data_IF_082035886254
#
_entry.id   IF_082035886254
#
_cell.length_a   1.000
_cell.length_b   1.000
_cell.length_c   1.000
_cell.angle_alpha   90.00
_cell.angle_beta   90.00
_cell.angle_gamma   90.00
#
_symmetry.space_group_name_H-M   'P 1'
#
loop_
_entity.id
_entity.type
_entity.pdbx_description
1 polymer ?
#
# COMPACT_ATOMS: atom_id res chain seq x y z
N UNK A 1 -36.85 -31.74 -21.86
CA UNK A 1 -36.57 -30.81 -20.98
C UNK A 1 -35.38 -30.31 -20.73
N UNK A 2 -34.85 -29.05 -21.74
CA UNK A 2 -33.30 -29.67 -21.15
C UNK A 2 -32.84 -28.11 -20.76
N UNK A 3 -32.64 -28.11 -19.51
CA UNK A 3 -32.35 -26.43 -18.71
C UNK A 3 -30.56 -26.90 -18.58
N UNK A 4 -30.07 -26.40 -19.63
CA UNK A 4 -29.18 -26.35 -19.54
C UNK A 4 -28.51 -24.65 -19.54
N UNK A 5 -28.52 -24.02 -18.29
CA UNK A 5 -28.29 -22.74 -17.52
C UNK A 5 -27.23 -22.71 -17.18
N UNK A 6 -26.47 -22.50 -18.34
CA UNK A 6 -24.60 -22.40 -18.14
C UNK A 6 -24.77 -20.77 -17.76
N UNK A 7 -25.06 -20.17 -16.62
CA UNK A 7 -24.63 -19.46 -16.06
C UNK A 7 -23.44 -18.66 -16.54
N UNK A 8 -22.77 -18.04 -17.48
CA UNK A 8 -21.67 -17.32 -17.67
C UNK A 8 -21.10 -16.05 -16.63
N UNK A 9 -19.98 -16.79 -15.71
CA UNK A 9 -19.96 -15.45 -14.99
C UNK A 9 -18.57 -15.26 -15.76
N UNK A 10 -18.90 -13.66 -16.56
CA UNK A 10 -17.98 -13.77 -17.35
C UNK A 10 -16.83 -12.75 -16.31
N UNK A 11 -16.04 -13.72 -16.09
CA UNK A 11 -14.90 -13.54 -15.02
C UNK A 11 -14.07 -12.20 -16.25
N UNK A 12 -14.27 -11.03 -15.52
CA UNK A 12 -13.62 -10.19 -16.43
C UNK A 12 -11.92 -10.01 -16.36
N UNK A 13 -11.27 -10.67 -17.67
CA UNK A 13 -10.28 -11.38 -17.74
C UNK A 13 -9.32 -9.66 -18.14
N UNK A 14 -8.54 -9.13 -16.91
CA UNK A 14 -7.63 -8.30 -17.61
C UNK A 14 -6.69 -8.16 -18.76
N UNK A 15 -6.61 -7.30 -19.60
CA UNK A 15 -5.84 -7.07 -20.60
C UNK A 15 -4.15 -7.21 -20.21
N UNK A 16 -3.50 -7.81 -20.74
CA UNK A 16 -1.91 -7.78 -20.81
C UNK A 16 -1.37 -6.23 -19.99
N UNK A 17 -2.06 -5.28 -20.87
CA UNK A 17 -1.80 -3.99 -20.59
C UNK A 17 -1.75 -3.78 -19.63
N UNK A 18 -3.25 -3.98 -18.94
CA UNK A 18 -3.44 -3.26 -17.49
C UNK A 18 -2.90 -4.51 -16.16
N UNK A 19 -2.26 -5.38 -16.75
CA UNK A 19 -1.42 -6.23 -15.77
C UNK A 19 0.02 -5.87 -15.49
N UNK A 20 0.56 -5.25 -16.63
CA UNK A 20 1.42 -4.65 -17.07
C UNK A 20 1.55 -3.30 -16.09
N UNK A 21 0.49 -2.74 -16.70
CA UNK A 21 0.49 -1.25 -15.79
C UNK A 21 0.24 -1.75 -13.71
N UNK A 22 -0.34 -2.96 -13.24
CA UNK A 22 -0.46 -2.86 -11.99
C UNK A 22 0.87 -3.14 -11.26
N UNK A 23 2.06 -4.53 -12.36
CA UNK A 23 3.41 -4.55 -12.05
C UNK A 23 4.05 -2.90 -11.51
N UNK A 24 4.24 -2.08 -12.77
CA UNK A 24 4.46 -0.84 -12.57
C UNK A 24 4.17 0.23 -11.17
N UNK A 25 2.90 0.17 -10.97
CA UNK A 25 2.66 0.45 -10.07
C UNK A 25 3.10 0.34 -8.75
N UNK A 26 3.02 -1.49 -8.71
CA UNK A 26 3.58 -2.08 -7.52
C UNK A 26 4.99 -1.71 -7.51
N UNK A 27 5.76 -1.66 -8.31
CA UNK A 27 7.18 -1.54 -8.25
C UNK A 27 7.53 0.09 -8.14
N UNK A 28 6.46 1.20 -8.28
CA UNK A 28 6.82 2.41 -8.08
C UNK A 28 6.69 2.36 -6.32
N UNK A 29 5.43 1.87 -5.89
CA UNK A 29 4.91 1.48 -4.13
C UNK A 29 6.39 1.18 -3.65
N UNK A 30 6.98 -0.40 -4.03
CA UNK A 30 7.62 -0.71 -3.54
C UNK A 30 9.53 0.20 -3.24
N UNK A 31 9.71 0.56 -4.51
CA UNK A 31 10.88 1.21 -4.51
C UNK A 31 10.56 2.68 -3.62
N UNK A 32 9.67 3.18 -3.55
CA UNK A 32 9.11 4.51 -2.21
C UNK A 32 9.59 3.84 -1.20
N UNK A 33 8.83 2.89 -0.99
CA UNK A 33 8.91 2.00 0.93
C UNK A 33 9.83 1.68 0.94
N UNK A 34 10.61 1.11 -0.14
CA UNK A 34 12.00 0.47 0.38
C UNK A 34 12.63 2.08 0.73
N UNK A 35 12.80 2.70 -0.10
CA UNK A 35 13.55 4.29 0.28
C UNK A 35 13.29 4.50 1.61
N UNK A 36 11.72 4.54 2.14
CA UNK A 36 11.36 5.15 3.22
C UNK A 36 11.92 3.83 4.67
N UNK A 37 11.61 3.00 4.22
CA UNK A 37 12.09 2.11 5.34
C UNK A 37 13.40 1.88 5.60
N UNK A 38 14.64 1.66 4.63
CA UNK A 38 16.07 1.96 4.61
C UNK A 38 16.44 2.95 5.71
N UNK A 39 16.02 3.99 5.39
CA UNK A 39 16.18 5.48 6.17
C UNK A 39 15.85 5.55 7.74
N UNK A 40 14.70 5.16 7.71
CA UNK A 40 14.12 4.51 8.82
C UNK A 40 15.17 3.47 9.75
N UNK A 41 15.66 2.07 9.51
CA UNK A 41 16.04 1.60 10.03
C UNK A 41 17.50 2.01 10.44
N UNK A 42 18.31 2.49 9.43
CA UNK A 42 19.54 3.17 9.72
C UNK A 42 19.58 4.32 10.24
N UNK A 43 18.59 4.76 11.10
CA UNK A 43 17.91 6.08 11.48
C UNK A 43 18.63 7.17 11.16
N UNK A 44 18.52 7.33 9.49
CA UNK A 44 19.11 8.27 8.66
C UNK A 44 18.96 10.08 9.09
N UNK A 45 19.28 10.82 9.04
CA UNK A 45 18.88 11.84 9.99
C UNK A 45 17.90 12.48 9.17
N UNK A 46 17.18 12.30 8.20
CA UNK A 46 16.46 12.77 7.21
C UNK A 46 14.88 12.29 8.04
N UNK A 47 14.82 10.52 8.23
CA UNK A 47 14.19 9.59 8.68
C UNK A 47 14.26 10.24 10.76
N UNK A 48 15.02 10.12 11.20
CA UNK A 48 15.03 10.85 12.75
C UNK A 48 14.57 12.62 12.89
N UNK A 49 14.76 13.42 12.13
CA UNK A 49 14.52 15.03 11.89
C UNK A 49 13.07 14.91 11.84
N UNK A 50 12.04 14.00 10.32
CA UNK A 50 10.79 14.00 10.24
C UNK A 50 9.89 13.29 11.05
N UNK A 51 10.39 12.46 12.33
CA UNK A 51 9.99 11.50 12.98
C UNK A 51 9.83 12.38 14.34
N UNK A 52 10.54 13.23 14.56
CA UNK A 52 10.96 13.99 16.05
C UNK A 52 10.15 15.12 15.40
N UNK A 53 9.74 15.89 14.37
CA UNK A 53 8.81 17.49 13.97
C UNK A 53 7.77 16.75 14.07
N UNK A 54 7.04 15.31 13.51
CA UNK A 54 5.96 14.85 13.48
C UNK A 54 5.66 14.40 15.47
N UNK A 55 6.23 15.01 16.45
CA UNK A 55 6.07 14.63 17.97
C UNK A 55 6.30 13.52 18.29
N UNK A 56 6.87 12.60 17.60
CA UNK A 56 7.75 11.09 17.75
C UNK A 56 8.94 10.92 18.62
N UNK A 57 9.29 10.59 19.92
CA UNK A 57 10.44 10.28 20.61
C UNK A 57 11.37 9.80 19.03
N UNK A 58 12.68 10.19 19.46
CA UNK A 58 13.79 9.28 18.33
C UNK A 58 13.62 7.68 18.84
N UNK A 59 13.35 7.27 20.01
CA UNK A 59 12.88 6.10 19.86
C UNK A 59 12.47 4.93 18.80
N UNK A 60 10.71 5.53 18.31
CA UNK A 60 10.03 5.20 17.56
C UNK A 60 10.86 4.99 16.08
N UNK A 61 11.42 5.81 15.62
CA UNK A 61 12.25 5.56 14.17
C UNK A 61 12.05 4.31 13.51
N UNK A 62 12.72 3.38 14.62
CA UNK A 62 13.48 2.20 14.34
C UNK A 62 11.72 1.02 14.15
N UNK A 63 11.09 1.09 15.43
CA UNK A 63 10.16 0.47 15.43
C UNK A 63 8.77 0.51 13.97
N UNK A 64 9.22 2.16 14.08
CA UNK A 64 8.28 2.26 12.68
C UNK A 64 8.82 1.54 11.42
N UNK A 65 9.80 1.64 11.52
CA UNK A 65 10.80 0.92 10.15
C UNK A 65 10.69 -0.24 9.93
N UNK A 66 10.27 -1.08 10.83
CA UNK A 66 10.70 -2.26 11.32
C UNK A 66 9.52 -3.06 10.56
N UNK A 67 7.90 -2.42 11.37
CA UNK A 67 6.62 -2.56 10.93
C UNK A 67 6.30 -2.49 9.48
N UNK A 68 6.93 -1.21 8.89
CA UNK A 68 6.50 -0.78 7.41
C UNK A 68 7.56 -2.15 6.69
N UNK A 69 8.60 -2.34 7.11
CA UNK A 69 9.34 -3.41 6.23
C UNK A 69 8.66 -4.70 5.87
N UNK A 70 8.30 -5.28 8.01
CA UNK A 70 7.42 -6.73 7.16
C UNK A 70 6.37 -6.34 6.38
N UNK A 71 5.67 -5.30 6.59
CA UNK A 71 4.54 -5.46 5.42
C UNK A 71 4.85 -5.08 4.07
N UNK A 72 5.62 -4.32 3.92
CA UNK A 72 6.37 -4.43 2.43
C UNK A 72 6.52 -5.64 2.29
N UNK A 73 7.48 -6.43 2.81
CA UNK A 73 7.92 -8.33 2.56
C UNK A 73 6.63 -8.58 2.23
N UNK A 74 5.62 -8.71 3.19
CA UNK A 74 4.51 -9.57 2.89
C UNK A 74 3.62 -8.85 1.56
N UNK A 75 3.63 -7.66 1.74
CA UNK A 75 3.20 -6.79 0.01
C UNK A 75 3.56 -7.34 -1.08
N UNK A 76 5.20 -7.69 -1.37
CA UNK A 76 5.79 -8.20 -2.54
C UNK A 76 5.59 -9.89 -2.58
N UNK A 77 5.65 -10.62 -1.56
CA UNK A 77 5.48 -12.12 -1.73
C UNK A 77 3.92 -12.26 -1.99
N UNK A 78 3.68 -12.61 -3.14
CA UNK A 78 2.39 -13.22 -3.81
C UNK A 78 1.56 -13.34 -2.78
N UNK A 79 1.64 -15.00 -2.23
CA UNK A 79 0.64 -15.23 -1.24
C UNK A 79 0.12 -14.36 -0.08
N UNK A 80 1.07 -13.58 0.41
CA UNK A 80 0.43 -12.79 1.22
C UNK A 80 0.65 -10.91 1.04
N UNK A 81 0.28 -10.87 -0.18
CA UNK A 81 0.34 -9.55 -1.10
C UNK A 81 -0.65 -8.81 -0.56
N UNK A 82 -2.08 -9.58 -0.21
CA UNK A 82 -3.19 -8.70 0.48
C UNK A 82 -2.96 -8.29 1.57
N UNK A 83 -2.76 -9.56 2.12
CA UNK A 83 -2.06 -8.86 4.13
C UNK A 83 -0.90 -7.58 3.63
N UNK A 84 -0.49 -7.62 3.37
CA UNK A 84 0.71 -6.93 3.42
C UNK A 84 -0.19 -5.42 2.86
N UNK A 85 -0.68 -5.07 1.46
CA UNK A 85 -1.30 -4.24 1.20
C UNK A 85 -2.31 -3.69 2.64
N UNK A 86 -2.99 -4.73 3.20
CA UNK A 86 -3.89 -4.51 4.50
C UNK A 86 -2.88 -3.62 5.38
N UNK A 87 -1.61 -4.12 5.76
CA UNK A 87 -1.18 -3.82 7.31
C UNK A 87 -0.36 -2.26 6.58
N UNK A 88 0.04 -2.02 5.32
CA UNK A 88 0.38 -1.12 4.62
C UNK A 88 -0.26 0.36 5.07
N UNK A 89 -1.98 0.00 4.63
CA UNK A 89 -2.82 0.76 4.45
C UNK A 89 -2.92 1.06 5.45
N UNK A 90 -2.88 0.84 6.79
CA UNK A 90 -2.92 0.56 8.49
C UNK A 90 -2.34 1.43 8.88
N UNK A 91 -0.48 1.75 8.55
CA UNK A 91 0.43 2.35 8.43
C UNK A 91 0.53 3.70 7.99
N UNK A 92 0.15 3.72 6.67
CA UNK A 92 -0.30 4.54 5.95
C UNK A 92 -1.65 5.73 6.49
N UNK A 93 -2.83 5.02 7.34
CA UNK A 93 -3.70 5.43 7.74
C UNK A 93 -3.11 6.65 8.93
N UNK A 94 -1.96 5.98 9.92
CA UNK A 94 -1.34 6.05 11.18
C UNK A 94 -0.21 7.21 10.61
N UNK A 95 0.04 7.23 9.51
CA UNK A 95 0.50 8.78 8.80
C UNK A 95 -0.27 10.24 8.68
N UNK A 96 -1.45 9.40 8.32
CA UNK A 96 -2.84 10.33 8.08
C UNK A 96 -3.02 11.46 8.96
N UNK A 97 -3.18 10.13 9.79
CA UNK A 97 -3.80 10.74 11.21
C UNK A 97 -2.61 11.38 12.24
N UNK A 98 -1.07 11.52 12.11
CA UNK A 98 0.15 12.22 12.11
C UNK A 98 -0.40 12.84 11.87
N UNK A 99 -0.46 13.37 10.75
CA UNK A 99 -0.02 14.85 10.07
C UNK A 99 -1.49 15.75 9.89
N UNK A 100 -2.66 15.67 10.17
CA UNK A 100 -3.86 16.06 10.41
C UNK A 100 -3.49 16.40 11.65
N UNK A 101 -3.23 15.69 13.09
CA UNK A 101 -3.07 16.22 14.25
C UNK A 101 -1.84 17.49 14.47
N UNK A 102 -0.66 17.73 13.71
CA UNK A 102 -0.11 18.93 13.45
C UNK A 102 -0.31 19.73 12.77
N UNK A 103 -1.67 19.17 11.97
CA UNK A 103 -1.78 20.58 11.07
C UNK A 103 -0.79 20.87 10.03
N UNK A 104 -0.95 19.39 9.43
CA UNK A 104 0.52 19.87 8.16
C UNK A 104 -0.36 19.63 7.11
N UNK A 105 0.68 20.67 5.93
CA UNK A 105 -0.02 21.09 4.58
C UNK A 105 -0.97 20.18 3.82
N UNK A 106 -1.94 20.00 3.71
CA UNK A 106 -3.31 19.11 3.06
C UNK A 106 -2.42 18.45 2.03
N UNK A 107 -2.07 18.67 0.78
CA UNK A 107 -1.96 18.22 -0.42
C UNK A 107 -0.62 17.07 -0.43
N UNK A 108 0.44 17.95 0.40
CA UNK A 108 2.25 17.26 0.28
C UNK A 108 2.22 16.47 1.18
N UNK A 109 1.94 16.39 2.34
CA UNK A 109 2.14 15.58 3.55
C UNK A 109 0.52 14.93 4.07
N UNK A 110 -0.25 15.71 4.18
CA UNK A 110 -1.43 14.90 4.92
C UNK A 110 -1.83 14.22 4.13
N UNK A 111 -2.11 14.11 2.65
CA UNK A 111 -2.66 13.03 1.27
C UNK A 111 -1.42 12.21 0.84
N UNK A 112 -0.14 12.69 0.57
CA UNK A 112 0.91 12.02 0.74
C UNK A 112 0.53 10.49 0.74
N UNK A 113 0.12 9.84 1.69
CA UNK A 113 0.06 8.41 2.31
C UNK A 113 -0.97 7.75 1.01
N UNK A 114 -1.98 8.89 0.94
CA UNK A 114 -3.07 8.20 0.01
C UNK A 114 -2.53 8.12 -1.02
N UNK A 115 -1.82 8.64 -1.94
CA UNK A 115 -1.41 8.51 -3.17
C UNK A 115 -0.72 7.44 -3.33
N UNK A 116 0.20 7.31 -1.79
CA UNK A 116 1.15 5.54 -1.80
C UNK A 116 0.32 4.26 -1.78
N UNK A 117 -1.20 4.56 -1.41
CA UNK A 117 -2.23 3.30 -0.88
C UNK A 117 -2.79 3.31 -2.57
N UNK A 118 -2.86 4.23 -3.44
CA UNK A 118 -3.42 4.32 -4.82
C UNK A 118 -2.43 3.42 -5.40
N UNK A 119 -1.55 3.61 -5.25
CA UNK A 119 0.09 2.56 -5.98
C UNK A 119 -0.20 1.44 -6.03
N UNK A 120 -0.37 1.28 -4.30
CA UNK A 120 -0.19 -0.26 -3.24
C UNK A 120 -1.27 -1.11 -4.03
N UNK A 121 -2.72 -0.59 -4.04
CA UNK A 121 -3.95 -1.07 -4.44
C UNK A 121 -4.26 -1.24 -5.93
N UNK A 122 -3.87 -0.35 -6.47
CA UNK A 122 -3.92 0.33 -8.31
C UNK A 122 -2.79 -1.13 -9.05
N UNK A 123 -1.55 -1.11 -8.19
CA UNK A 123 -0.84 -2.30 -8.49
C UNK A 123 -1.05 -3.81 -8.30
N UNK A 124 -2.15 -3.70 -7.15
CA UNK A 124 -2.52 -5.04 -6.75
C UNK A 124 -3.70 -5.93 -7.06
N UNK A 125 -4.31 -5.00 -7.87
CA UNK A 125 -5.89 -4.96 -8.26
C UNK A 125 -5.73 -5.50 -9.48
N UNK A 126 -5.21 -5.84 -10.64
CA UNK A 126 -4.76 -6.59 -11.50
C UNK A 126 -4.37 -7.38 -11.84
N UNK A 127 -3.43 -7.89 -10.71
CA UNK A 127 -2.67 -9.10 -10.59
C UNK A 127 -3.00 -10.07 -9.75
N UNK A 128 -4.12 -9.98 -8.50
CA UNK A 128 -4.42 -10.26 -7.46
C UNK A 128 -6.03 -11.08 -7.85
N UNK A 129 -6.47 -11.86 -8.49
CA UNK A 129 -7.70 -12.56 -8.66
C UNK A 129 -8.92 -12.64 -7.73
N UNK A 130 -8.21 -12.81 -6.46
CA UNK A 130 -9.16 -12.80 -5.03
C UNK A 130 -9.61 -11.94 -4.89
N UNK A 131 -8.78 -10.68 -5.06
CA UNK A 131 -8.90 -9.04 -4.15
C UNK A 131 -10.34 -8.98 -5.06
N UNK A 132 -10.51 -8.93 -6.53
CA UNK A 132 -11.35 -9.29 -7.31
C UNK A 132 -13.09 -9.39 -6.35
N UNK A 133 -12.90 -10.90 -6.12
CA UNK A 133 -14.36 -11.27 -5.52
C UNK A 133 -14.42 -10.49 -3.72
N UNK A 134 -13.39 -10.12 -2.90
CA UNK A 134 -13.61 -9.75 -1.84
C UNK A 134 -13.68 -8.18 -2.37
N UNK A 135 -14.05 -6.95 -3.16
CA UNK A 135 -14.26 -6.17 -3.51
C UNK A 135 -15.99 -6.00 -3.76
N UNK A 136 -16.08 -5.12 -3.12
CA UNK A 136 -17.66 -4.68 -3.44
C UNK A 136 -18.21 -4.05 -4.75
N UNK A 137 -17.33 -3.91 -5.42
CA UNK A 137 -17.73 -3.19 -6.94
C UNK A 137 -18.29 -4.63 -8.02
N UNK A 138 -19.12 -4.99 -7.87
CA UNK A 138 -20.13 -5.52 -8.29
C UNK A 138 -20.85 -4.74 -9.83
N UNK A 139 -20.54 -4.72 -10.89
CA UNK A 139 -21.63 -4.03 -11.97
C UNK A 139 -22.42 -5.54 -12.56
#
# INVERSE_FOLDING_TARGET
MNITNTSNISSTSFTRRQVIAGYVLTALAALFLTFDTVIKILQLAPAMEGTIALGYPASSVLPIGLIEFASLVLYLIPRTSVLGAVLLTGHLGGAIATHVRIGSPLLSHTLFPIYVALLIWGGLYPREPRLRDLLPFRR
#
